data_IF_684888532182
#
_entry.id   IF_684888532182
#
_cell.length_a   1.000
_cell.length_b   1.000
_cell.length_c   1.000
_cell.angle_alpha   90.00
_cell.angle_beta   90.00
_cell.angle_gamma   90.00
#
_symmetry.space_group_name_H-M   'P 1'
#
loop_
_entity.id
_entity.type
_entity.pdbx_description
1 polymer ?
#
# COMPACT_ATOMS: atom_id res chain seq x y z
N UNK A 1 -6.26 14.38 -26.35
CA UNK A 1 -7.25 13.47 -26.36
C UNK A 1 -6.91 12.63 -25.15
N UNK A 2 -7.29 13.14 -23.95
CA UNK A 2 -7.13 12.34 -22.53
C UNK A 2 -7.88 11.01 -22.34
N UNK A 3 -7.58 9.58 -23.37
CA UNK A 3 -8.00 8.33 -23.11
C UNK A 3 -8.44 8.40 -21.11
N UNK A 4 -9.88 8.74 -20.74
CA UNK A 4 -10.53 8.17 -19.63
C UNK A 4 -9.77 6.59 -19.61
N UNK A 5 -8.69 6.54 -19.22
CA UNK A 5 -8.06 4.95 -18.56
C UNK A 5 -9.40 4.50 -17.62
N UNK A 6 -9.80 3.29 -18.23
CA UNK A 6 -10.68 2.50 -17.49
C UNK A 6 -10.22 2.54 -16.25
N UNK A 7 -10.55 2.92 -15.23
CA UNK A 7 -10.68 2.38 -13.87
C UNK A 7 -10.72 0.76 -13.46
N UNK A 8 -11.50 -0.12 -14.28
CA UNK A 8 -10.84 -1.47 -13.74
C UNK A 8 -9.57 -1.89 -14.67
N UNK A 9 -8.80 -1.47 -15.20
CA UNK A 9 -7.61 -1.47 -15.42
C UNK A 9 -6.75 -0.93 -14.14
N UNK A 10 -6.91 -0.02 -14.09
CA UNK A 10 -6.09 0.22 -12.58
C UNK A 10 -6.19 -0.85 -11.53
N UNK A 11 -7.43 -1.67 -11.73
CA UNK A 11 -7.38 -2.57 -10.27
C UNK A 11 -7.36 -3.63 -10.71
N UNK A 12 -6.97 -4.21 -12.14
CA UNK A 12 -6.40 -5.56 -12.47
C UNK A 12 -5.18 -5.65 -12.41
N UNK A 13 -4.93 -7.14 -11.08
CA UNK A 13 -4.12 -7.57 -10.41
C UNK A 13 -3.12 -8.30 -11.13
N UNK A 14 -1.75 -8.21 -10.85
CA UNK A 14 -0.33 -9.06 -12.01
C UNK A 14 -1.02 -10.52 -12.01
N UNK A 15 -0.62 -11.12 -13.09
CA UNK A 15 -1.17 -12.59 -13.66
C UNK A 15 0.43 -13.14 -13.02
N UNK A 16 0.42 -13.41 -11.89
CA UNK A 16 1.34 -14.29 -11.33
C UNK A 16 0.72 -15.01 -10.21
N UNK A 17 1.32 -16.62 -10.51
CA UNK A 17 0.82 -17.42 -9.31
C UNK A 17 2.08 -17.70 -8.38
N UNK A 18 1.44 -18.32 -7.45
CA UNK A 18 2.19 -19.00 -6.16
C UNK A 18 3.67 -20.13 -6.46
N UNK A 19 3.33 -20.66 -8.18
CA UNK A 19 4.57 -21.07 -8.96
C UNK A 19 5.51 -20.31 -9.06
N UNK A 20 5.36 -19.51 -9.99
CA UNK A 20 5.91 -18.03 -10.34
C UNK A 20 6.81 -17.64 -9.51
N UNK A 21 5.89 -16.80 -8.21
CA UNK A 21 6.87 -16.64 -6.81
C UNK A 21 7.99 -17.32 -6.17
N UNK A 22 7.74 -18.65 -6.17
CA UNK A 22 8.76 -19.24 -5.71
C UNK A 22 9.79 -19.14 -6.66
N UNK A 23 9.55 -19.20 -8.35
CA UNK A 23 11.03 -18.99 -9.60
C UNK A 23 11.26 -17.60 -8.96
N UNK A 24 10.77 -16.67 -9.10
CA UNK A 24 11.57 -15.03 -8.51
C UNK A 24 12.43 -15.11 -7.49
N UNK A 25 11.66 -15.14 -6.48
CA UNK A 25 12.07 -15.75 -5.30
C UNK A 25 13.62 -16.37 -5.18
N UNK A 26 13.89 -17.42 -6.04
CA UNK A 26 15.10 -18.30 -6.35
C UNK A 26 15.96 -17.72 -7.44
N UNK A 27 14.96 -17.14 -8.44
CA UNK A 27 15.96 -16.02 -9.50
C UNK A 27 16.93 -15.08 -8.90
N UNK A 28 16.34 -13.96 -7.98
CA UNK A 28 16.20 -12.84 -8.06
C UNK A 28 16.92 -12.70 -6.98
N UNK A 29 16.51 -13.45 -5.72
CA UNK A 29 17.13 -13.31 -4.16
C UNK A 29 17.98 -14.13 -3.96
N UNK A 30 17.81 -16.08 -4.74
CA UNK A 30 18.52 -17.11 -4.44
C UNK A 30 17.97 -17.68 -2.92
N UNK A 31 16.59 -17.55 -2.71
CA UNK A 31 15.99 -17.81 -1.77
C UNK A 31 14.92 -18.86 -1.96
N UNK A 32 15.19 -20.02 -1.37
CA UNK A 32 14.25 -21.22 -1.53
C UNK A 32 13.52 -21.55 -0.76
N UNK A 33 12.18 -22.06 -1.19
CA UNK A 33 11.11 -21.91 -0.23
C UNK A 33 9.65 -22.46 -0.96
N UNK A 34 8.77 -22.11 -0.31
CA UNK A 34 7.27 -22.43 -0.32
C UNK A 34 6.53 -20.74 -0.74
N UNK A 35 5.46 -21.15 -1.56
CA UNK A 35 5.01 -19.80 -1.41
C UNK A 35 3.63 -19.78 -1.39
N UNK A 36 2.89 -19.09 -0.72
CA UNK A 36 1.12 -18.82 -0.56
C UNK A 36 1.13 -17.55 -0.71
N UNK A 37 -0.42 -17.54 -1.57
CA UNK A 37 -0.86 -15.61 -1.89
C UNK A 37 -1.38 -15.28 -0.79
N UNK A 38 -1.11 -14.42 -0.52
CA UNK A 38 -1.94 -13.60 0.26
C UNK A 38 -2.79 -12.40 -0.21
N UNK A 39 -3.86 -11.75 0.77
CA UNK A 39 -5.31 -10.95 0.54
C UNK A 39 -3.46 -9.79 -0.66
N UNK A 40 -4.88 -9.12 -1.45
CA UNK A 40 -4.44 -8.03 -2.05
C UNK A 40 -5.37 -7.08 -2.81
N UNK A 41 -5.59 -6.05 -3.09
CA UNK A 41 -6.55 -5.42 -4.05
C UNK A 41 -5.77 -5.39 -5.41
N UNK A 42 -4.75 -4.46 -5.48
CA UNK A 42 -4.26 -4.08 -6.51
C UNK A 42 -2.86 -5.32 -6.83
N UNK A 43 -2.31 -5.15 -6.17
CA UNK A 43 -0.79 -5.99 -6.38
C UNK A 43 -1.06 -7.52 -6.09
N UNK A 44 -0.19 -8.50 -6.32
CA UNK A 44 0.39 -9.99 -6.26
C UNK A 44 1.19 -9.87 -4.55
N UNK A 45 0.50 -10.45 -3.66
CA UNK A 45 1.42 -10.72 -2.59
C UNK A 45 1.48 -12.05 -2.45
N UNK A 46 2.52 -12.02 -1.96
CA UNK A 46 2.78 -14.03 -1.25
C UNK A 46 4.19 -14.32 -0.25
N UNK A 47 3.55 -14.65 0.46
CA UNK A 47 3.85 -15.46 1.47
C UNK A 47 4.72 -16.49 1.03
N UNK A 48 6.36 -15.76 1.46
CA UNK A 48 7.62 -16.96 1.23
C UNK A 48 7.97 -17.70 2.01
N UNK A 49 7.76 -18.63 2.25
CA UNK A 49 8.23 -19.67 3.56
C UNK A 49 9.36 -20.87 3.33
N UNK A 50 10.13 -20.48 3.97
CA UNK A 50 11.63 -21.30 4.05
C UNK A 50 11.53 -22.32 4.79
N UNK A 51 12.40 -23.89 4.17
CA UNK A 51 12.05 -24.75 5.12
C UNK A 51 12.99 -24.91 6.34
N UNK A 52 13.79 -23.51 6.83
CA UNK A 52 14.84 -23.00 8.03
C UNK A 52 13.51 -22.21 8.82
N UNK A 53 12.27 -22.02 8.96
CA UNK A 53 11.62 -21.11 9.18
C UNK A 53 11.48 -19.55 8.89
N UNK A 54 12.55 -18.79 8.18
CA UNK A 54 12.43 -17.94 8.04
C UNK A 54 11.32 -17.43 6.79
N UNK A 55 10.35 -16.71 7.13
CA UNK A 55 9.55 -16.22 6.14
C UNK A 55 9.33 -14.67 5.68
N UNK A 56 8.84 -14.16 4.24
CA UNK A 56 9.41 -12.93 3.64
C UNK A 56 8.15 -12.68 2.91
N UNK A 57 7.46 -11.70 2.56
CA UNK A 57 6.05 -10.86 1.79
C UNK A 57 7.23 -10.83 0.16
N UNK A 58 6.52 -11.32 -0.79
CA UNK A 58 7.27 -10.87 -1.98
C UNK A 58 6.26 -9.76 -2.63
N UNK A 59 5.96 -8.81 -2.83
CA UNK A 59 4.77 -8.18 -3.45
C UNK A 59 5.64 -7.32 -5.03
N UNK A 60 4.21 -8.12 -5.57
CA UNK A 60 4.60 -7.99 -7.42
C UNK A 60 3.49 -6.57 -7.79
N UNK A 61 3.98 -5.69 -7.61
CA UNK A 61 3.06 -4.19 -7.80
C UNK A 61 2.18 -4.31 -9.45
N UNK A 62 1.28 -3.46 -9.57
CA UNK A 62 0.30 -3.66 -10.60
C UNK A 62 1.24 -2.60 -11.46
N UNK A 63 0.97 -2.58 -12.73
CA UNK A 63 1.91 -2.51 -14.03
C UNK A 63 1.96 -1.11 -13.82
N UNK A 64 1.28 0.09 -13.19
CA UNK A 64 1.16 1.31 -13.02
C UNK A 64 1.91 1.74 -12.25
N UNK A 65 2.20 1.08 -11.08
CA UNK A 65 2.99 1.62 -10.14
C UNK A 65 4.46 2.36 -10.39
N UNK A 66 4.91 3.13 -10.39
CA UNK A 66 6.29 4.29 -10.90
C UNK A 66 7.27 3.63 -9.74
N UNK A 67 8.90 3.75 -10.97
CA UNK A 67 9.99 3.00 -9.59
C UNK A 67 9.84 3.89 -8.64
N UNK A 68 9.79 5.57 -9.24
CA UNK A 68 10.29 6.64 -8.19
C UNK A 68 9.04 6.52 -6.61
N UNK A 69 7.48 6.08 -7.20
CA UNK A 69 6.81 5.82 -5.60
C UNK A 69 7.47 4.73 -4.67
N UNK A 70 7.92 3.56 -5.79
CA UNK A 70 8.01 2.42 -4.90
C UNK A 70 9.97 2.98 -4.19
N UNK A 71 10.50 3.55 -5.06
CA UNK A 71 11.64 4.38 -4.25
C UNK A 71 11.59 5.05 -2.87
N UNK A 72 10.53 5.78 -2.89
CA UNK A 72 9.91 6.17 -1.70
C UNK A 72 9.24 5.77 -0.60
N UNK A 73 8.29 4.80 -0.86
CA UNK A 73 7.76 3.71 -0.63
C UNK A 73 8.88 2.94 0.38
N UNK A 74 10.19 2.49 -0.32
CA UNK A 74 11.46 2.06 0.16
C UNK A 74 12.11 2.76 1.15
N UNK A 75 12.57 4.25 1.38
CA UNK A 75 12.46 4.90 2.19
C UNK A 75 11.83 5.45 3.36
N UNK A 76 10.60 5.29 2.72
CA UNK A 76 9.22 5.10 4.02
C UNK A 76 9.59 4.07 4.70
N UNK A 77 9.74 2.65 4.77
CA UNK A 77 9.83 1.47 5.30
C UNK A 77 11.11 1.43 5.98
N UNK A 78 12.24 2.03 5.23
CA UNK A 78 13.48 1.96 6.28
C UNK A 78 13.40 3.26 7.29
N UNK A 79 13.17 4.01 7.43
CA UNK A 79 12.62 5.09 8.03
C UNK A 79 12.16 4.36 9.28
N UNK A 80 10.79 3.95 9.24
CA UNK A 80 9.99 3.53 10.24
C UNK A 80 10.70 2.26 10.70
N UNK A 81 11.54 1.21 9.72
CA UNK A 81 12.10 -0.25 10.41
C UNK A 81 12.98 1.21 11.48
N UNK A 82 13.69 2.23 11.11
CA UNK A 82 14.41 2.80 12.30
C UNK A 82 14.15 3.09 13.46
N UNK A 83 12.60 3.67 13.25
CA UNK A 83 11.79 4.19 15.19
C UNK A 83 11.12 3.12 15.76
N UNK A 84 10.85 2.54 14.68
CA UNK A 84 9.97 0.82 15.39
C UNK A 84 10.81 -0.10 15.70
N UNK A 85 11.85 -0.29 15.40
CA UNK A 85 12.52 -1.70 15.44
C UNK A 85 12.22 -2.70 14.51
N UNK A 86 13.28 -3.85 13.91
CA UNK A 86 13.20 -4.76 14.16
C UNK A 86 11.41 -5.76 14.49
N UNK A 87 11.09 -6.34 13.78
CA UNK A 87 9.78 -6.57 14.84
C UNK A 87 8.67 -6.01 14.51
N UNK A 88 8.54 -4.93 14.53
CA UNK A 88 7.44 -4.28 14.46
C UNK A 88 7.24 -3.37 12.79
N UNK A 89 8.36 -3.45 12.13
CA UNK A 89 8.45 -2.98 10.71
C UNK A 89 9.13 -3.51 9.75
N UNK A 90 8.65 -4.33 8.83
CA UNK A 90 9.11 -4.99 7.77
C UNK A 90 10.59 -4.60 7.53
N UNK A 91 12.10 -5.16 6.74
CA UNK A 91 12.93 -5.05 6.98
C UNK A 91 12.75 -5.35 4.94
N UNK A 92 13.41 -4.17 4.34
CA UNK A 92 13.75 -4.74 3.02
C UNK A 92 14.49 -5.65 2.46
N UNK A 93 14.74 -6.34 1.76
CA UNK A 93 15.69 -7.47 1.30
C UNK A 93 16.03 -7.15 -0.14
N UNK A 94 17.51 -6.95 -0.44
CA UNK A 94 18.06 -6.69 -1.81
C UNK A 94 17.94 -8.41 -2.47
N UNK A 95 18.17 -7.94 -3.64
CA UNK A 95 18.34 -8.46 -4.86
C UNK A 95 19.85 -8.73 -4.93
N UNK A 96 20.25 -10.05 -5.56
CA UNK A 96 21.26 -10.01 -5.96
C UNK A 96 22.19 -9.17 -6.91
N UNK A 97 21.46 -8.30 -7.43
CA UNK A 97 22.18 -6.64 -7.78
C UNK A 97 22.08 -5.89 -7.09
N UNK A 98 21.93 -6.29 -5.70
CA UNK A 98 22.30 -4.87 -4.46
C UNK A 98 21.16 -4.23 -4.18
N UNK A 99 19.91 -4.32 -5.37
CA UNK A 99 18.51 -3.48 -5.36
C UNK A 99 17.30 -4.25 -4.86
N UNK A 100 16.87 -2.95 -4.26
CA UNK A 100 15.19 -3.43 -3.70
C UNK A 100 14.38 -3.57 -4.44
N UNK A 101 13.79 -3.14 -5.88
CA UNK A 101 13.57 -3.51 -6.80
C UNK A 101 14.03 -4.06 -7.89
N UNK A 102 13.05 -4.87 -8.37
CA UNK A 102 13.53 -6.07 -9.82
C UNK A 102 12.26 -5.65 -10.57
N UNK A 103 12.91 -5.21 -12.09
CA UNK A 103 11.61 -5.29 -12.81
C UNK A 103 11.27 -6.56 -13.19
N UNK A 104 10.10 -6.57 -13.39
CA UNK A 104 10.10 -8.43 -14.18
C UNK A 104 8.77 -8.24 -15.30
N UNK A 105 8.89 -9.61 -16.09
CA UNK A 105 7.90 -9.54 -17.16
C UNK A 105 6.40 -10.52 -17.00
N UNK A 106 5.60 -10.71 -17.55
CA UNK A 106 4.86 -11.11 -17.01
C UNK A 106 4.70 -12.22 -18.37
N UNK A 107 4.21 -13.50 -18.48
CA UNK A 107 3.69 -14.15 -19.56
C UNK A 107 3.07 -13.10 -20.96
N UNK A 108 2.26 -12.59 -20.48
CA UNK A 108 1.40 -11.59 -21.82
C UNK A 108 2.23 -10.55 -21.79
N UNK A 109 3.56 -10.19 -21.37
CA UNK A 109 4.70 -8.96 -21.83
C UNK A 109 4.42 -7.27 -21.21
N UNK A 110 3.69 -7.91 -19.76
CA UNK A 110 3.38 -6.85 -19.19
C UNK A 110 4.40 -6.87 -17.98
N UNK A 111 5.15 -5.25 -18.05
CA UNK A 111 6.06 -4.89 -16.92
C UNK A 111 5.59 -4.66 -15.67
N UNK A 112 6.39 -5.15 -14.85
CA UNK A 112 6.00 -4.91 -13.32
C UNK A 112 7.02 -5.07 -12.84
N UNK A 113 6.72 -4.59 -11.16
CA UNK A 113 8.10 -4.50 -10.63
C UNK A 113 7.97 -5.55 -9.50
N UNK A 114 8.59 -5.53 -8.51
CA UNK A 114 8.76 -6.62 -7.53
C UNK A 114 9.52 -6.18 -6.50
N UNK A 115 8.97 -6.52 -5.53
CA UNK A 115 10.33 -6.54 -3.94
C UNK A 115 9.80 -7.31 -2.92
N UNK A 116 10.85 -7.75 -2.02
CA UNK A 116 11.11 -8.66 -1.12
C UNK A 116 11.34 -7.51 0.40
N UNK A 117 10.11 -8.59 1.19
CA UNK A 117 10.16 -8.18 2.53
C UNK A 117 10.59 -8.99 3.71
N UNK A 118 11.03 -8.70 4.58
CA UNK A 118 11.07 -9.95 5.90
C UNK A 118 9.43 -9.82 6.15
N UNK A 119 9.33 -11.12 6.99
CA UNK A 119 7.37 -10.80 7.58
C UNK A 119 7.86 -10.65 8.98
N UNK A 120 6.80 -9.79 9.41
CA UNK A 120 6.46 -9.05 10.69
C UNK A 120 5.40 -10.52 10.90
N UNK A 121 6.32 -10.67 12.26
CA UNK A 121 5.33 -11.96 13.11
C UNK A 121 4.22 -11.31 13.57
N UNK A 122 3.09 -11.61 14.06
CA UNK A 122 1.66 -11.15 14.62
C UNK A 122 0.61 -11.90 14.48
N UNK A 123 -0.29 -10.65 15.39
CA UNK A 123 -1.92 -11.35 14.78
C UNK A 123 -2.59 -10.12 14.71
N UNK A 124 -3.25 -10.42 13.02
CA UNK A 124 -4.20 -8.97 12.57
C UNK A 124 -5.17 -8.51 14.00
N UNK A 125 -4.69 -7.30 14.03
CA UNK A 125 -6.15 -6.43 14.89
C UNK A 125 -7.73 -7.24 14.92
N UNK A 126 -7.78 -7.30 13.47
CA UNK A 126 -9.50 -8.02 13.51
C UNK A 126 -9.35 -9.19 14.11
N UNK A 127 -8.64 -10.23 14.79
CA UNK A 127 -8.39 -11.30 15.59
C UNK A 127 -8.16 -11.39 17.26
N UNK A 128 -7.40 -10.32 17.12
CA UNK A 128 -7.21 -9.34 18.54
C UNK A 128 -8.34 -9.32 19.29
N UNK A 129 -8.50 -9.68 20.89
CA UNK A 129 -9.25 -9.54 21.77
C UNK A 129 -8.93 -9.24 22.76
N UNK A 130 -8.55 -8.50 23.98
CA UNK A 130 -10.03 -7.46 23.74
C UNK A 130 -8.67 -6.21 23.25
N UNK A 131 -9.84 -4.96 22.72
CA UNK A 131 -9.21 -3.64 22.51
C UNK A 131 -9.47 -2.66 23.20
N UNK A 132 -8.57 -3.10 24.54
CA UNK A 132 -8.84 -2.23 25.73
C UNK A 132 -8.16 -0.68 25.51
N UNK A 133 -8.15 0.17 26.77
CA UNK A 133 -7.85 1.36 26.56
C UNK A 133 -6.19 1.29 25.90
N UNK A 134 -5.22 0.76 26.80
CA UNK A 134 -4.12 0.68 26.87
C UNK A 134 -3.41 0.22 25.50
N UNK A 135 -4.07 -0.97 24.81
CA UNK A 135 -3.82 -1.48 23.24
C UNK A 135 -3.79 -0.55 22.55
N UNK A 136 -5.69 0.22 22.32
CA UNK A 136 -5.61 1.44 21.66
C UNK A 136 -4.64 3.16 21.60
N UNK A 137 -4.09 3.13 22.50
CA UNK A 137 -3.26 4.00 23.15
C UNK A 137 -1.81 3.42 22.76
N UNK A 138 -1.35 2.27 22.93
CA UNK A 138 0.05 1.73 21.58
C UNK A 138 -0.12 2.27 20.70
N UNK A 139 -1.58 1.66 19.73
CA UNK A 139 -1.79 1.24 18.55
C UNK A 139 -1.18 3.27 18.14
N UNK A 140 -1.76 4.35 18.78
CA UNK A 140 -2.05 5.80 18.45
C UNK A 140 -0.49 6.16 18.32
N UNK A 141 0.20 5.44 19.58
CA UNK A 141 1.66 5.96 19.56
C UNK A 141 2.15 5.57 18.17
N UNK A 142 1.91 4.31 17.85
CA UNK A 142 2.67 3.45 16.84
C UNK A 142 2.50 4.03 15.23
N UNK A 143 1.26 4.96 15.45
CA UNK A 143 0.97 5.56 14.34
C UNK A 143 1.44 6.68 14.37
N UNK A 144 1.62 7.62 15.18
CA UNK A 144 2.26 8.65 15.74
C UNK A 144 4.17 8.82 15.27
N UNK A 145 4.81 7.68 15.72
CA UNK A 145 5.81 7.28 15.45
C UNK A 145 5.94 6.54 14.21
N UNK A 146 5.27 6.32 13.19
CA UNK A 146 5.24 6.18 11.37
C UNK A 146 4.87 6.94 10.75
N UNK A 147 4.27 8.04 11.58
CA UNK A 147 3.96 9.55 10.58
C UNK A 147 5.68 10.54 11.04
N UNK A 148 5.80 9.97 12.35
CA UNK A 148 7.32 11.33 12.20
C UNK A 148 8.54 11.03 11.36
N UNK A 149 8.49 9.05 11.73
CA UNK A 149 9.26 8.25 10.85
C UNK A 149 9.51 8.74 9.12
N UNK A 150 8.23 8.65 8.95
CA UNK A 150 8.39 9.47 6.56
C UNK A 150 7.80 11.01 7.41
N UNK A 151 7.91 11.85 7.94
CA UNK A 151 7.56 13.56 7.87
C UNK A 151 8.81 13.94 7.23
N UNK A 152 10.18 12.82 7.24
CA UNK A 152 11.43 13.65 7.12
C UNK A 152 11.90 13.04 5.46
N UNK A 153 10.56 12.54 4.79
CA UNK A 153 10.94 12.63 3.44
C UNK A 153 10.58 13.53 2.69
N UNK A 154 12.01 13.90 1.78
CA UNK A 154 11.73 15.27 1.21
C UNK A 154 11.03 15.00 -0.43
N UNK A 155 10.67 14.39 -0.46
CA UNK A 155 9.81 13.92 -1.85
C UNK A 155 8.72 14.80 -2.21
N UNK A 156 8.72 16.09 -3.36
CA UNK A 156 7.32 16.31 -3.88
C UNK A 156 6.15 15.70 -3.94
N UNK A 157 4.71 15.39 -3.15
CA UNK A 157 3.68 14.34 -3.39
C UNK A 157 3.91 14.48 -4.92
N UNK A 158 3.80 13.11 -5.36
CA UNK A 158 3.61 12.43 -6.85
C UNK A 158 2.00 11.91 -6.92
N UNK A 159 1.41 13.26 -7.92
CA UNK A 159 0.26 12.32 -8.14
C UNK A 159 -0.47 10.94 -8.43
N UNK A 160 -1.21 10.67 -7.51
CA UNK A 160 -1.75 9.44 -7.60
C UNK A 160 -2.96 9.19 -7.62
N UNK A 161 -3.35 8.33 -8.53
CA UNK A 161 -4.83 8.32 -9.26
C UNK A 161 -5.42 7.54 -8.10
N UNK A 162 -5.22 7.23 -7.01
CA UNK A 162 -5.57 6.00 -6.12
C UNK A 162 -7.05 6.92 -5.81
N UNK A 163 -8.35 6.15 -6.60
CA UNK A 163 -9.61 6.63 -5.59
C UNK A 163 -10.14 7.61 -4.20
N UNK A 164 -9.19 6.41 -3.07
CA UNK A 164 -9.67 7.28 -1.88
C UNK A 164 -8.54 7.74 -2.17
N UNK A 165 -7.66 8.79 -2.75
CA UNK A 165 -6.85 9.80 -2.10
C UNK A 165 -8.20 10.87 -1.59
N UNK A 166 -7.98 11.56 -0.86
CA UNK A 166 -8.86 12.73 -0.05
C UNK A 166 -8.65 14.09 -0.65
N UNK A 167 -7.66 14.20 -1.29
CA UNK A 167 -7.17 15.73 -2.53
C UNK A 167 -8.11 15.27 -3.45
N UNK A 168 -9.16 13.99 -4.06
CA UNK A 168 -9.69 13.97 -5.10
C UNK A 168 -11.45 13.82 -4.76
N UNK A 169 -11.24 14.12 -3.38
CA UNK A 169 -12.56 13.55 -2.72
C UNK A 169 -13.80 13.98 -3.73
N UNK A 170 -13.91 15.47 -3.92
CA UNK A 170 -14.76 16.14 -4.72
C UNK A 170 -15.24 15.75 -5.96
N UNK A 171 -13.91 15.24 -6.73
CA UNK A 171 -13.85 14.57 -8.32
C UNK A 171 -14.12 13.09 -8.29
N UNK A 172 -14.34 12.49 -7.06
CA UNK A 172 -14.40 11.11 -7.11
C UNK A 172 -15.48 10.94 -6.78
N UNK A 173 -16.11 11.66 -5.57
CA UNK A 173 -17.54 11.23 -5.29
C UNK A 173 -18.57 11.84 -6.17
N UNK A 174 -18.22 12.92 -7.26
CA UNK A 174 -19.42 13.73 -8.03
C UNK A 174 -19.51 12.53 -9.54
N UNK A 175 -18.29 11.98 -9.70
CA UNK A 175 -18.01 11.06 -10.72
C UNK A 175 -18.76 9.39 -10.58
N UNK A 176 -18.58 9.06 -9.02
CA UNK A 176 -19.23 7.79 -9.38
C UNK A 176 -20.50 8.23 -8.51
N UNK A 177 -20.92 9.10 -8.06
CA UNK A 177 -22.33 9.17 -7.53
C UNK A 177 -23.78 8.73 -8.22
N UNK A 178 -23.74 8.58 -9.70
CA UNK A 178 -24.24 8.20 -10.47
C UNK A 178 -24.20 6.73 -10.77
N UNK A 179 -23.49 6.17 -10.26
CA UNK A 179 -23.86 4.06 -9.67
C UNK A 179 -24.49 4.25 -8.32
N UNK A 180 -24.43 5.15 -7.28
CA UNK A 180 -25.46 4.79 -6.41
C UNK A 180 -26.78 5.36 -6.63
N UNK A 181 -27.74 4.27 -7.02
CA UNK A 181 -29.40 4.05 -7.27
C UNK A 181 -30.31 4.62 -6.16
N UNK A 182 -30.09 4.51 -5.27
CA UNK A 182 -30.94 4.75 -3.83
C UNK A 182 -30.89 6.48 -3.85
N UNK A 183 -31.66 7.25 -4.11
CA UNK A 183 -31.59 8.74 -3.89
C UNK A 183 -31.79 8.86 -2.36
N UNK A 184 -32.36 8.19 -1.38
CA UNK A 184 -31.79 9.07 0.01
C UNK A 184 -30.14 8.68 0.61
N UNK A 185 -29.67 7.96 -0.02
CA UNK A 185 -27.81 7.76 -0.31
C UNK A 185 -27.44 8.43 -0.73
N UNK A 186 -27.90 9.07 -1.94
CA UNK A 186 -27.59 10.21 -3.27
C UNK A 186 -27.40 11.09 -2.35
N UNK A 187 -28.61 11.84 -1.20
CA UNK A 187 -28.55 12.76 -0.45
C UNK A 187 -27.60 12.98 0.30
N UNK A 188 -27.34 12.20 1.22
CA UNK A 188 -26.39 11.88 2.07
C UNK A 188 -24.86 12.21 1.77
N UNK A 189 -24.23 11.29 0.66
CA UNK A 189 -23.33 11.26 0.19
C UNK A 189 -23.15 13.03 -0.31
N UNK A 190 -24.18 13.51 -1.00
CA UNK A 190 -24.15 15.15 -1.31
C UNK A 190 -24.15 16.37 -0.62
N UNK A 191 -24.96 15.92 0.91
CA UNK A 191 -24.89 16.49 2.02
C UNK A 191 -23.10 16.78 2.64
N UNK A 192 -22.34 15.81 2.69
CA UNK A 192 -21.43 15.65 3.11
C UNK A 192 -20.07 16.30 2.06
N UNK A 193 -20.36 16.13 1.13
CA UNK A 193 -19.62 16.35 -0.41
C UNK A 193 -19.52 17.99 -0.04
N UNK A 194 -20.80 18.57 0.26
CA UNK A 194 -21.09 20.14 0.45
C UNK A 194 -20.48 20.71 2.22
N UNK A 195 -20.37 20.01 2.58
CA UNK A 195 -19.87 20.19 3.54
C UNK A 195 -18.03 20.10 3.54
N UNK A 196 -17.52 18.97 3.14
CA UNK A 196 -16.62 19.13 2.83
C UNK A 196 -15.77 20.60 2.01
N UNK A 197 -16.70 20.71 0.32
CA UNK A 197 -16.55 22.30 -0.05
C UNK A 197 -16.28 23.29 0.60
N UNK A 198 -17.41 23.47 1.74
CA UNK A 198 -17.72 24.25 2.49
C UNK A 198 -16.36 24.64 3.60
N UNK A 199 -16.10 23.47 4.16
CA UNK A 199 -15.01 23.55 5.04
C UNK A 199 -14.12 23.27 5.28
N UNK A 200 -13.21 22.50 4.38
CA UNK A 200 -12.36 21.64 3.88
C UNK A 200 -11.58 22.40 3.20
N UNK A 201 -11.91 22.23 1.45
CA UNK A 201 -11.20 22.76 0.34
C UNK A 201 -11.15 24.00 0.60
N UNK A 202 -11.71 25.31 0.87
CA UNK A 202 -10.99 26.33 0.94
C UNK A 202 -9.89 26.77 2.08
N UNK A 203 -9.78 25.93 2.95
CA UNK A 203 -8.51 25.91 4.00
C UNK A 203 -7.33 24.72 3.85
N UNK A 204 -7.68 23.47 2.66
CA UNK A 204 -6.60 22.67 2.17
C UNK A 204 -5.30 23.22 1.69
N UNK A 205 -4.99 24.34 0.96
CA UNK A 205 -3.81 24.75 0.90
C UNK A 205 -2.96 25.46 1.96
N UNK A 206 -3.55 25.60 3.20
CA UNK A 206 -2.74 26.10 4.48
C UNK A 206 -2.66 25.04 5.49
N UNK A 207 -3.41 23.54 5.10
CA UNK A 207 -2.50 22.36 6.22
C UNK A 207 -1.50 22.01 5.30
N UNK A 208 -0.98 21.27 6.50
CA UNK A 208 0.35 21.24 6.44
C UNK A 208 0.23 19.67 5.04
N UNK A 209 1.03 19.24 4.84
CA UNK A 209 1.43 18.58 3.47
C UNK A 209 2.29 17.33 3.79
N UNK A 210 2.66 16.00 3.72
CA UNK A 210 3.89 15.45 4.26
C UNK A 210 3.12 13.75 3.77
N UNK A 211 4.09 12.83 3.73
CA UNK A 211 3.90 11.36 3.61
C UNK A 211 3.12 10.94 4.52
N UNK A 212 2.10 9.93 4.39
CA UNK A 212 1.73 9.47 5.37
C UNK A 212 1.42 8.01 5.41
N UNK A 213 1.61 6.94 6.44
CA UNK A 213 1.11 5.57 6.11
C UNK A 213 -0.76 5.24 5.50
N UNK A 214 -1.46 6.10 5.82
CA UNK A 214 -3.15 6.55 5.28
C UNK A 214 -3.59 5.07 5.29
N UNK A 215 -3.31 4.04 5.91
CA UNK A 215 -4.28 2.65 5.60
C UNK A 215 -4.00 2.02 7.01
N UNK A 216 -3.80 2.48 8.45
CA UNK A 216 -3.97 1.75 9.29
C UNK A 216 -5.22 1.17 10.34
N UNK A 217 -5.83 0.10 9.38
CA UNK A 217 -6.69 -0.22 9.73
C UNK A 217 -6.73 -1.68 10.35
N UNK A 218 -8.19 -2.41 10.60
CA UNK A 218 -8.28 -4.11 11.68
C UNK A 218 -6.79 -4.90 11.03
N UNK A 219 -6.94 -4.84 9.46
CA UNK A 219 -6.38 -6.19 8.97
C UNK A 219 -4.62 -5.54 7.86
N UNK A 220 -4.49 -3.88 8.36
CA UNK A 220 -3.08 -3.82 7.90
C UNK A 220 -2.12 -3.82 9.14
#
# INVERSE_FOLDING_TARGET
MNQSLDHSEHLRRPDFHSNDAVSLVSEFFGIEGTAKELPGERDRNFLIQQSKGQRFVLKIFNQYESRELLEIQNEALTKTLNVLGSGRSPNLIENQNNDFLTKIESKTGIQHWLRLVGYVEGIPMAEYTPHNEEFLHHLGMMCGDMTRAVHSIEHEPLQSDLLWNMNQVSETLEKFLVYLPDPEKQGIVQNFLQLYQKTLEPIEKHLRKGWIQNDANDYN
#
